data_IF_150809817601
#
_entry.id   IF_150809817601
#
_cell.length_a   1.000
_cell.length_b   1.000
_cell.length_c   1.000
_cell.angle_alpha   90.00
_cell.angle_beta   90.00
_cell.angle_gamma   90.00
#
_symmetry.space_group_name_H-M   'P 1'
#
loop_
_entity.id
_entity.type
_entity.pdbx_description
1 polymer ?
#
# COMPACT_ATOMS: atom_id res chain seq x y z
N UNK A 1 -26.95 -68.06 -16.76
CA UNK A 1 -27.33 -66.43 -17.37
C UNK A 1 -27.51 -65.52 -16.07
N UNK A 2 -27.00 -65.40 -15.20
CA UNK A 2 -27.58 -64.53 -14.18
C UNK A 2 -26.82 -63.19 -13.08
N UNK A 3 -25.74 -62.56 -13.85
CA UNK A 3 -25.06 -61.64 -14.01
C UNK A 3 -25.54 -60.36 -13.78
N UNK A 4 -26.47 -60.33 -14.80
CA UNK A 4 -27.03 -58.43 -14.79
C UNK A 4 -27.57 -58.25 -14.08
N UNK A 5 -28.76 -58.93 -13.86
CA UNK A 5 -30.03 -58.53 -12.95
C UNK A 5 -29.29 -57.63 -11.49
N UNK A 6 -28.25 -58.27 -11.19
CA UNK A 6 -28.07 -57.95 -9.44
C UNK A 6 -27.26 -56.28 -9.55
N UNK A 7 -26.61 -56.02 -10.53
CA UNK A 7 -25.62 -55.13 -10.71
C UNK A 7 -26.65 -53.56 -11.03
N UNK A 8 -27.21 -54.03 -11.74
CA UNK A 8 -28.69 -52.80 -12.20
C UNK A 8 -29.67 -52.42 -11.24
N UNK A 9 -29.48 -53.37 -10.41
CA UNK A 9 -30.34 -52.66 -9.48
C UNK A 9 -29.70 -52.09 -8.09
N UNK A 10 -28.19 -52.36 -8.05
CA UNK A 10 -27.47 -51.51 -7.24
C UNK A 10 -27.32 -50.27 -7.81
N UNK A 11 -27.15 -50.10 -8.93
CA UNK A 11 -26.99 -48.74 -9.84
C UNK A 11 -28.13 -47.72 -9.43
N UNK A 12 -29.36 -48.38 -9.60
CA UNK A 12 -30.83 -47.76 -9.23
C UNK A 12 -30.42 -47.20 -7.90
N UNK A 13 -30.56 -48.03 -7.02
CA UNK A 13 -30.23 -47.52 -5.11
C UNK A 13 -29.65 -46.57 -5.30
N UNK A 14 -28.16 -46.65 -6.10
CA UNK A 14 -27.42 -45.29 -5.41
C UNK A 14 -27.55 -44.33 -6.05
N UNK A 15 -28.32 -43.87 -7.30
CA UNK A 15 -28.95 -42.92 -8.39
C UNK A 15 -29.97 -42.52 -7.76
N UNK A 16 -30.73 -43.27 -6.65
CA UNK A 16 -31.99 -43.07 -6.53
C UNK A 16 -31.82 -42.29 -4.69
N UNK A 17 -30.80 -42.58 -4.02
CA UNK A 17 -29.81 -41.68 -2.91
C UNK A 17 -29.27 -40.18 -3.17
N UNK A 18 -28.86 -40.42 -4.35
CA UNK A 18 -28.01 -38.65 -4.82
C UNK A 18 -28.79 -38.12 -4.73
N UNK A 19 -29.68 -38.08 -5.56
CA UNK A 19 -31.55 -37.58 -6.36
C UNK A 19 -31.85 -37.07 -4.53
N UNK A 20 -32.42 -37.54 -3.68
CA UNK A 20 -32.86 -37.33 -2.09
C UNK A 20 -31.76 -36.57 -1.18
N UNK A 21 -30.31 -36.62 -1.73
CA UNK A 21 -29.45 -35.23 -1.20
C UNK A 21 -29.52 -34.05 -2.14
N UNK A 22 -29.85 -33.99 -2.96
CA UNK A 22 -29.55 -33.01 -3.70
C UNK A 22 -31.16 -31.85 -3.40
N UNK A 23 -32.46 -32.63 -2.84
CA UNK A 23 -33.36 -31.76 -2.39
C UNK A 23 -33.72 -31.46 -1.36
N UNK A 24 -32.77 -32.28 -0.09
CA UNK A 24 -32.92 -31.38 0.90
C UNK A 24 -31.73 -30.11 1.27
N UNK A 25 -30.81 -29.89 0.22
CA UNK A 25 -30.21 -28.64 0.22
C UNK A 25 -31.05 -27.64 -0.42
N UNK A 26 -32.04 -27.75 -1.29
CA UNK A 26 -33.29 -26.48 -1.78
C UNK A 26 -34.06 -26.05 -0.35
N UNK A 27 -34.30 -26.52 0.59
CA UNK A 27 -34.83 -26.05 1.77
C UNK A 27 -34.05 -25.16 2.59
N UNK A 28 -32.80 -24.77 2.52
CA UNK A 28 -32.33 -23.98 3.38
C UNK A 28 -31.24 -22.94 2.68
N UNK A 29 -31.58 -22.46 1.45
CA UNK A 29 -31.96 -20.97 1.03
C UNK A 29 -33.21 -20.08 1.60
N UNK A 30 -33.67 -20.07 2.41
CA UNK A 30 -34.15 -19.12 3.08
C UNK A 30 -33.11 -18.36 3.93
N UNK A 31 -32.38 -17.52 2.77
CA UNK A 31 -31.45 -16.91 3.09
C UNK A 31 -32.71 -15.51 3.84
N UNK A 32 -32.77 -15.48 5.57
CA UNK A 32 -33.21 -14.33 6.08
C UNK A 32 -32.21 -12.91 5.36
N UNK A 33 -33.72 -12.70 4.34
CA UNK A 33 -33.60 -11.36 4.08
C UNK A 33 -32.84 -10.60 5.23
N UNK A 34 -31.49 -9.88 5.50
CA UNK A 34 -31.24 -9.39 6.28
C UNK A 34 -31.74 -7.88 5.86
N UNK A 35 -32.74 -7.72 6.67
CA UNK A 35 -33.15 -5.97 5.99
C UNK A 35 -32.33 -5.00 6.49
N UNK A 36 -32.55 -4.66 5.43
CA UNK A 36 -31.42 -3.45 4.98
C UNK A 36 -30.95 -3.55 3.34
N UNK A 37 -32.54 -3.57 2.86
CA UNK A 37 -31.93 -2.94 0.89
C UNK A 37 -32.82 -1.90 0.48
N UNK A 38 -32.42 -1.01 1.24
CA UNK A 38 -32.42 -0.01 0.50
C UNK A 38 -31.57 0.45 -0.29
N UNK A 39 -31.15 -0.26 -1.54
CA UNK A 39 -30.11 -0.02 -2.85
C UNK A 39 -30.25 0.83 -2.94
N UNK A 40 -30.79 2.29 -2.83
CA UNK A 40 -30.21 3.61 -2.88
C UNK A 40 -29.44 4.38 -2.18
N UNK A 41 -28.59 3.75 -1.04
CA UNK A 41 -27.96 4.49 -0.03
C UNK A 41 -26.23 3.86 -0.10
N UNK A 42 -25.83 2.60 -1.34
CA UNK A 42 -24.75 2.24 -1.05
C UNK A 42 -24.23 2.51 -2.42
N UNK A 43 -22.63 3.32 -2.05
CA UNK A 43 -21.71 3.94 -2.78
C UNK A 43 -21.01 2.48 -3.17
N UNK A 44 -20.51 3.15 -4.64
CA UNK A 44 -19.80 1.74 -4.86
C UNK A 44 -18.29 1.71 -4.65
N UNK A 45 -17.35 0.56 -3.61
CA UNK A 45 -16.36 0.55 -2.88
C UNK A 45 -14.95 1.24 -4.16
N UNK A 46 -15.27 1.20 -5.13
CA UNK A 46 -14.30 2.04 -6.26
C UNK A 46 -14.07 3.31 -5.63
N UNK A 47 -15.22 4.12 -5.33
CA UNK A 47 -15.23 5.15 -5.13
C UNK A 47 -14.50 6.01 -3.99
N UNK A 48 -14.06 4.66 -2.87
CA UNK A 48 -13.61 5.16 -1.98
C UNK A 48 -12.02 4.34 -1.99
N UNK A 49 -11.68 4.46 -3.00
CA UNK A 49 -10.44 3.78 -2.93
C UNK A 49 -9.99 4.68 -3.44
N UNK A 50 -8.00 4.84 -2.92
CA UNK A 50 -7.26 6.49 -3.14
C UNK A 50 -7.20 6.75 -4.50
N UNK A 51 -6.77 7.56 -4.72
CA UNK A 51 -6.44 8.14 -5.75
C UNK A 51 -5.35 8.15 -5.83
N UNK A 52 -4.87 7.19 -7.34
CA UNK A 52 -3.44 6.81 -7.11
C UNK A 52 -2.96 8.34 -8.24
N UNK A 53 -2.00 8.74 -8.15
CA UNK A 53 -1.30 9.95 -9.45
C UNK A 53 -0.01 9.41 -9.96
N UNK A 54 0.08 9.36 -11.29
CA UNK A 54 1.37 8.57 -11.69
C UNK A 54 1.82 9.22 -12.51
N UNK A 55 2.79 10.07 -12.28
CA UNK A 55 3.51 10.80 -13.02
C UNK A 55 3.41 12.56 -12.88
N UNK A 56 2.68 13.19 -12.61
CA UNK A 56 2.12 13.92 -12.11
C UNK A 56 2.79 14.83 -11.29
N UNK A 57 3.43 14.04 -10.01
CA UNK A 57 3.39 14.76 -8.62
C UNK A 57 5.23 14.89 -9.07
N UNK A 58 5.39 16.03 -8.82
CA UNK A 58 7.06 16.59 -9.07
C UNK A 58 7.97 16.41 -7.58
N UNK A 59 8.38 15.89 -7.66
CA UNK A 59 9.85 15.37 -6.51
C UNK A 59 11.09 16.13 -6.60
N UNK A 60 11.48 16.76 -6.29
CA UNK A 60 13.05 16.92 -5.95
C UNK A 60 13.77 16.82 -4.82
N UNK A 61 14.51 15.66 -5.39
CA UNK A 61 15.47 15.10 -4.27
C UNK A 61 16.92 15.64 -4.04
N UNK A 62 16.82 16.54 -4.81
CA UNK A 62 18.19 17.69 -4.78
C UNK A 62 17.75 18.79 -3.88
N UNK A 63 16.40 19.04 -3.88
CA UNK A 63 16.00 20.35 -3.09
C UNK A 63 15.83 19.84 -1.66
N UNK A 64 15.06 18.65 -1.79
CA UNK A 64 15.10 17.59 -0.44
C UNK A 64 16.54 17.57 0.17
N UNK A 65 17.50 16.85 -0.07
CA UNK A 65 18.23 16.38 0.66
C UNK A 65 19.73 16.92 0.46
N UNK A 66 19.57 17.78 -0.42
CA UNK A 66 20.83 18.63 -0.93
C UNK A 66 21.46 17.25 -2.01
N UNK A 67 21.74 16.65 -2.03
CA UNK A 67 22.19 15.86 -2.54
C UNK A 67 21.74 15.20 -4.26
N UNK A 68 22.57 15.78 -5.77
CA UNK A 68 22.13 15.31 -7.17
C UNK A 68 22.40 13.77 -7.01
N UNK A 69 20.66 13.43 -7.21
CA UNK A 69 20.71 11.92 -7.92
C UNK A 69 20.75 11.95 -9.24
N UNK A 70 20.85 10.65 -9.90
CA UNK A 70 20.93 10.26 -11.36
C UNK A 70 19.14 10.71 -11.28
N UNK A 71 19.07 10.67 -12.98
CA UNK A 71 17.58 11.19 -13.56
C UNK A 71 16.59 10.06 -13.02
N UNK A 72 15.19 10.10 -13.28
CA UNK A 72 14.60 9.80 -12.40
C UNK A 72 12.80 10.03 -12.96
N UNK A 73 12.27 9.04 -12.53
CA UNK A 73 10.54 9.69 -12.61
C UNK A 73 9.94 9.26 -11.35
N UNK A 74 8.45 9.94 -11.01
CA UNK A 74 7.57 9.17 -10.40
C UNK A 74 6.73 8.44 -10.62
N UNK A 75 6.96 6.95 -10.34
CA UNK A 75 6.40 5.97 -10.87
C UNK A 75 4.54 5.38 -10.27
N UNK A 76 4.62 5.86 -8.90
CA UNK A 76 3.17 5.72 -8.28
C UNK A 76 3.63 7.29 -7.10
N UNK A 77 2.34 8.15 -6.93
CA UNK A 77 2.29 8.57 -5.51
C UNK A 77 0.92 8.29 -5.18
N UNK A 78 0.82 8.00 -3.76
CA UNK A 78 -0.70 7.50 -3.13
C UNK A 78 -0.89 8.65 -1.94
N UNK A 79 -2.13 9.00 -1.58
CA UNK A 79 -1.98 9.84 -0.21
C UNK A 79 -1.60 8.74 0.73
N UNK A 80 -1.19 9.44 1.75
CA UNK A 80 -0.44 8.92 2.70
C UNK A 80 -0.95 9.85 4.42
N UNK A 81 -2.04 8.86 5.20
CA UNK A 81 -2.42 9.08 6.19
C UNK A 81 -1.42 8.14 7.49
N UNK A 82 -0.88 8.87 8.15
CA UNK A 82 -0.66 8.40 9.66
C UNK A 82 -1.79 7.06 10.52
N UNK A 83 -1.07 6.14 10.60
CA UNK A 83 -2.10 5.49 11.88
C UNK A 83 -2.96 6.45 13.00
N UNK A 84 -2.11 7.07 13.38
CA UNK A 84 -2.33 8.13 14.57
C UNK A 84 -3.76 9.46 14.30
N UNK A 85 -4.24 9.53 13.13
CA UNK A 85 -5.06 10.12 12.34
C UNK A 85 -6.26 9.87 12.49
N UNK A 86 -6.86 10.06 12.43
CA UNK A 86 -8.63 9.25 11.86
C UNK A 86 -9.24 9.92 10.73
N UNK A 87 -8.57 10.21 10.21
CA UNK A 87 -8.97 10.81 8.69
C UNK A 87 -9.08 9.96 7.40
N UNK A 88 -10.10 9.44 7.04
CA UNK A 88 -10.46 8.92 5.62
C UNK A 88 -10.11 8.37 4.42
N UNK A 89 -9.55 7.93 4.02
CA UNK A 89 -8.49 7.30 2.63
C UNK A 89 -8.51 8.60 1.69
N UNK A 90 -10.16 8.58 1.41
CA UNK A 90 -10.86 9.20 0.47
C UNK A 90 -11.10 10.70 0.62
N UNK A 91 -10.79 10.86 1.98
CA UNK A 91 -10.69 12.32 2.24
C UNK A 91 -9.41 12.93 1.89
N UNK A 92 -8.69 12.39 1.88
CA UNK A 92 -6.52 12.86 1.50
C UNK A 92 -5.92 12.60 -0.19
N UNK A 93 -5.82 13.61 -0.72
CA UNK A 93 -5.30 13.47 -1.71
C UNK A 93 -3.84 13.35 -1.96
N UNK A 94 -3.20 13.13 -2.84
CA UNK A 94 -1.72 13.45 -2.92
C UNK A 94 -1.61 14.98 -2.61
N UNK A 95 -2.43 15.98 -3.92
CA UNK A 95 -1.91 17.29 -3.44
C UNK A 95 -2.51 18.10 -2.52
N UNK A 96 -2.77 17.51 -1.53
CA UNK A 96 -2.63 17.99 0.21
C UNK A 96 -1.88 17.97 0.86
N UNK A 97 -0.61 17.38 -0.09
CA UNK A 97 0.93 17.34 0.54
C UNK A 97 1.16 15.94 1.51
N UNK A 98 0.24 15.34 1.71
CA UNK A 98 0.59 14.19 3.00
C UNK A 98 0.64 12.86 1.47
N UNK A 99 1.78 12.27 1.34
CA UNK A 99 1.69 11.57 0.03
C UNK A 99 2.86 10.75 0.55
N UNK A 100 3.02 8.94 -0.05
CA UNK A 100 3.94 8.23 -0.05
C UNK A 100 4.10 8.24 -2.06
N UNK A 101 5.23 8.17 -2.02
CA UNK A 101 6.04 7.86 -3.48
C UNK A 101 6.88 6.88 -3.91
N UNK A 102 6.55 6.23 -5.22
CA UNK A 102 7.80 5.63 -5.61
C UNK A 102 8.20 6.02 -6.57
N UNK A 103 9.72 6.63 -6.59
CA UNK A 103 10.61 7.17 -7.73
C UNK A 103 11.41 5.97 -8.47
N UNK A 104 11.47 5.68 -9.73
CA UNK A 104 12.56 5.20 -10.56
C UNK A 104 13.59 5.69 -10.91
N UNK A 105 14.92 6.07 -10.07
CA UNK A 105 16.27 5.95 -11.27
C UNK A 105 16.62 5.49 -12.60
N UNK A 106 16.62 6.35 -13.50
CA UNK A 106 17.05 5.99 -15.21
C UNK A 106 18.62 4.91 -14.87
N UNK A 107 19.03 4.96 -13.63
CA UNK A 107 20.36 4.24 -13.85
C UNK A 107 20.60 3.65 -12.49
N UNK A 108 21.12 2.23 -12.49
CA UNK A 108 21.75 2.35 -10.82
C UNK A 108 22.58 3.32 -10.57
N UNK A 109 22.79 3.83 -9.59
CA UNK A 109 23.81 4.60 -8.72
C UNK A 109 25.39 4.20 -8.86
N UNK A 110 26.01 4.52 -9.03
CA UNK A 110 27.17 4.44 -9.57
C UNK A 110 28.04 4.88 -8.00
N UNK A 111 29.54 4.14 -7.57
CA UNK A 111 30.29 3.97 -6.38
C UNK A 111 30.15 5.64 -5.88
N UNK A 112 30.62 6.16 -6.83
CA UNK A 112 31.16 8.01 -6.27
C UNK A 112 29.65 8.32 -6.15
N UNK A 113 28.55 8.11 -6.26
CA UNK A 113 26.71 8.68 -5.66
C UNK A 113 26.73 8.81 -3.85
N UNK A 114 27.05 6.65 -4.14
CA UNK A 114 27.08 6.79 -2.77
C UNK A 114 28.05 7.30 -1.55
N UNK A 115 29.54 7.47 -2.20
CA UNK A 115 30.07 8.07 -1.58
C UNK A 115 30.37 9.27 -1.52
N UNK A 116 29.54 10.12 -2.04
CA UNK A 116 29.07 11.43 -1.65
C UNK A 116 28.16 11.58 -0.44
N UNK A 117 27.13 10.54 -0.56
CA UNK A 117 26.29 10.48 0.59
C UNK A 117 26.86 10.41 1.91
N UNK A 118 27.59 9.12 2.02
CA UNK A 118 28.41 8.84 3.28
C UNK A 118 29.56 9.95 3.45
N UNK A 119 30.06 10.80 2.65
CA UNK A 119 30.55 11.90 2.88
C UNK A 119 29.84 13.09 3.76
N UNK A 120 28.63 12.89 3.35
CA UNK A 120 27.49 14.35 3.53
C UNK A 120 27.17 13.93 4.88
N UNK A 121 26.62 12.30 4.95
CA UNK A 121 26.14 12.21 6.68
C UNK A 121 26.92 12.12 7.93
N UNK A 122 28.71 12.68 7.35
CA UNK A 122 29.28 12.84 8.27
C UNK A 122 29.35 13.86 9.01
N UNK A 123 28.30 15.00 8.20
CA UNK A 123 27.76 16.46 9.27
C UNK A 123 27.04 16.59 8.81
N UNK A 124 25.87 15.62 8.06
CA UNK A 124 23.81 15.78 8.46
C UNK A 124 23.81 14.51 8.97
N UNK A 125 23.10 15.48 9.97
CA UNK A 125 22.63 14.03 11.14
C UNK A 125 21.08 13.31 10.87
N UNK A 126 20.69 14.07 9.47
CA UNK A 126 19.46 14.10 8.68
C UNK A 126 19.57 12.58 8.40
N UNK A 127 20.97 12.17 7.94
CA UNK A 127 21.04 10.59 7.34
C UNK A 127 21.05 10.10 8.05
N UNK A 128 20.44 8.89 7.86
CA UNK A 128 20.99 7.34 8.71
C UNK A 128 21.46 6.38 7.51
N UNK A 129 22.33 5.68 7.73
CA UNK A 129 23.29 4.96 7.09
C UNK A 129 23.29 3.69 7.19
N UNK A 130 22.38 2.36 7.15
CA UNK A 130 22.73 1.16 7.22
C UNK A 130 23.60 0.40 6.58
N UNK A 131 23.96 -1.21 6.31
CA UNK A 131 24.15 -1.98 5.89
C UNK A 131 23.99 -2.29 4.38
N UNK A 132 22.36 -1.97 4.13
CA UNK A 132 21.65 -1.66 2.78
C UNK A 132 21.04 -1.03 1.93
N UNK A 133 20.88 0.25 3.35
CA UNK A 133 20.19 1.29 2.68
C UNK A 133 20.38 2.65 3.18
N UNK A 134 20.22 3.73 2.69
CA UNK A 134 20.32 4.37 3.04
C UNK A 134 18.76 5.55 3.50
N UNK A 135 18.74 6.38 4.58
CA UNK A 135 17.12 7.31 5.45
C UNK A 135 17.95 8.27 4.92
N UNK A 136 17.06 9.51 4.34
CA UNK A 136 17.18 10.62 5.05
C UNK A 136 15.91 11.32 5.87
N UNK A 137 15.57 11.81 6.66
CA UNK A 137 14.67 12.61 7.66
C UNK A 137 15.04 13.78 7.62
N UNK A 138 14.12 14.92 7.60
CA UNK A 138 14.20 16.29 7.44
C UNK A 138 12.85 16.73 7.57
N UNK A 139 12.94 17.62 8.54
CA UNK A 139 11.68 18.86 8.97
C UNK A 139 11.72 19.73 7.68
N UNK A 140 10.45 19.82 6.47
CA UNK A 140 10.79 21.24 5.78
C UNK A 140 10.41 22.82 6.41
N UNK A 141 10.85 23.50 5.41
CA UNK A 141 10.29 24.94 5.85
C UNK A 141 9.12 25.42 6.47
N UNK A 142 7.68 24.42 6.00
CA UNK A 142 6.40 24.33 6.40
C UNK A 142 6.26 24.04 7.59
N UNK A 143 7.24 22.98 7.99
CA UNK A 143 7.19 22.24 9.55
C UNK A 143 6.64 20.89 8.97
N UNK A 144 6.72 20.42 7.79
CA UNK A 144 6.32 19.10 7.55
C UNK A 144 7.99 18.44 7.71
N UNK A 145 7.55 17.30 7.10
CA UNK A 145 8.63 16.33 7.19
C UNK A 145 8.70 15.39 5.92
N UNK A 146 9.78 15.49 5.36
CA UNK A 146 10.26 14.31 4.04
C UNK A 146 11.22 13.19 4.77
N UNK A 147 10.72 12.32 4.67
CA UNK A 147 11.49 10.95 4.73
C UNK A 147 11.81 10.73 3.12
N UNK A 148 13.01 10.23 2.99
CA UNK A 148 13.75 9.13 1.71
C UNK A 148 14.28 8.17 2.02
N UNK A 149 13.84 7.13 1.19
CA UNK A 149 14.58 5.51 1.52
C UNK A 149 15.15 4.84 0.39
N UNK A 150 15.99 4.62 0.00
CA UNK A 150 16.54 3.58 -1.24
C UNK A 150 18.04 2.49 -0.74
N UNK A 151 17.92 1.19 -1.47
CA UNK A 151 18.29 0.67 -1.18
C UNK A 151 20.39 0.54 -2.15
N UNK A 152 21.11 0.44 -1.66
CA UNK A 152 22.42 0.27 -1.96
C UNK A 152 22.55 -0.59 -2.93
N UNK A 153 22.16 -0.15 -4.16
CA UNK A 153 22.45 -0.96 -5.37
C UNK A 153 21.56 -1.35 -6.14
N UNK A 154 19.96 -0.15 -5.77
CA UNK A 154 18.68 -0.15 -6.32
C UNK A 154 18.59 0.97 -6.86
N UNK A 155 17.44 0.92 -8.22
CA UNK A 155 16.73 1.87 -8.82
C UNK A 155 15.62 2.71 -8.03
N UNK A 156 15.66 1.75 -7.04
CA UNK A 156 13.75 2.56 -6.54
C UNK A 156 13.98 3.21 -5.17
N UNK A 157 13.87 4.64 -5.41
CA UNK A 157 13.60 5.43 -4.43
C UNK A 157 12.13 5.95 -3.53
N UNK A 158 11.76 5.44 -1.93
CA UNK A 158 10.88 5.45 -1.34
C UNK A 158 10.49 6.89 -1.11
N UNK A 159 9.95 8.11 -1.50
CA UNK A 159 9.63 8.93 -0.70
C UNK A 159 8.48 9.39 0.49
N UNK A 160 8.05 9.96 1.43
CA UNK A 160 6.93 9.98 1.98
C UNK A 160 7.22 11.44 2.57
N UNK A 161 6.00 12.53 2.42
CA UNK A 161 5.53 14.00 3.18
C UNK A 161 4.36 13.49 4.17
N UNK A 162 4.66 14.29 5.09
CA UNK A 162 3.56 14.65 5.72
C UNK A 162 3.38 16.08 6.42
N UNK A 163 2.47 16.79 5.67
CA UNK A 163 2.29 18.19 6.99
C UNK A 163 2.51 18.27 8.34
N UNK A 164 2.82 19.04 8.23
CA UNK A 164 3.17 19.88 9.91
C UNK A 164 1.77 19.29 10.81
N UNK A 165 0.58 19.48 10.69
CA UNK A 165 -0.38 19.02 11.36
C UNK A 165 -0.39 17.35 11.57
N UNK A 166 0.04 16.87 10.20
CA UNK A 166 0.19 15.57 10.73
C UNK A 166 1.00 14.80 11.35
N UNK A 167 2.06 15.51 11.61
CA UNK A 167 2.89 14.89 12.51
C UNK A 167 2.61 14.86 14.03
N UNK A 168 1.57 15.84 14.43
CA UNK A 168 1.92 16.03 16.41
C UNK A 168 1.24 14.63 16.68
N UNK A 169 0.81 13.86 15.99
CA UNK A 169 0.69 12.38 16.71
C UNK A 169 1.38 11.31 16.68
N UNK A 170 2.35 10.93 15.94
CA UNK A 170 3.54 10.26 15.69
C UNK A 170 4.48 9.97 17.29
N UNK A 171 4.79 10.96 17.74
CA UNK A 171 5.85 11.04 18.89
C UNK A 171 4.98 10.51 20.22
N UNK A 172 3.79 9.67 20.35
CA UNK A 172 2.75 9.21 21.64
C UNK A 172 3.33 7.83 21.71
N UNK A 173 4.00 7.65 20.20
CA UNK A 173 3.64 5.80 20.61
C UNK A 173 5.67 5.66 20.61
N UNK A 174 6.23 6.15 21.29
CA UNK A 174 7.68 5.43 21.98
C UNK A 174 7.43 5.08 23.34
N UNK A 175 7.56 3.67 23.46
CA UNK A 175 7.02 3.41 24.74
C UNK A 175 8.56 3.39 25.27
N UNK A 176 8.51 4.24 26.88
CA UNK A 176 9.15 4.61 27.63
C UNK A 176 9.78 2.94 28.15
N UNK A 177 11.35 3.09 27.61
CA UNK A 177 12.28 1.64 28.37
C UNK A 177 12.59 1.90 29.10
#
# INVERSE_FOLDING_TARGET
MEQKKSLSKIIATIVFGIVFIIIAIVSCNQSKTIEGSNNGDTVAAKEFTPHVENGKLNIDLQSITSIRFPKYKTTKAIPFIPDSVSLAADEESVESGNYSATLLLDTIPNKEFYQRIDLAAQHDTCWDINKFAYTYERKDKAGGVYKVVFSKGGQQVFVTHLNKDMIKNTNQTKPNK
#
